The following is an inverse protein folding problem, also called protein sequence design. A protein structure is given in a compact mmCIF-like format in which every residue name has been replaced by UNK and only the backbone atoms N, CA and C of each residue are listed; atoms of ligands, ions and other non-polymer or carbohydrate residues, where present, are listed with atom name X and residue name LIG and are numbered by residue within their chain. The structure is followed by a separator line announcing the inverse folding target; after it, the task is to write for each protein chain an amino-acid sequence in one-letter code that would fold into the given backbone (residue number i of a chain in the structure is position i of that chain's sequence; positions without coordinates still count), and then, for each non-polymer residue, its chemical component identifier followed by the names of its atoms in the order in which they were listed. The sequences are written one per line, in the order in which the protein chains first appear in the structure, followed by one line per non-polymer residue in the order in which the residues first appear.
data_IF_987633755691
#
_entry.id   IF_987633755691
#
_cell.length_a   1.000
_cell.length_b   1.000
_cell.length_c   1.000
_cell.angle_alpha   90.00
_cell.angle_beta   90.00
_cell.angle_gamma   90.00
#
_symmetry.space_group_name_H-M   'P 1'
#
loop_
_entity.id
_entity.type
_entity.pdbx_description
1 polymer ?
#
# COMPACT_ATOMS: atom_id res chain seq x y z
N UNK A 1 -24.37 -6.87 2.38
CA UNK A 1 -24.11 -7.59 3.41
C UNK A 1 -23.27 -6.82 4.15
N UNK A 2 -23.22 -6.29 5.42
CA UNK A 2 -22.75 -5.69 6.39
C UNK A 2 -21.12 -5.66 6.32
N UNK A 3 -20.28 -5.01 7.05
CA UNK A 3 -19.19 -4.90 7.55
C UNK A 3 -19.19 -5.52 8.85
N UNK A 4 -20.06 -5.92 9.66
CA UNK A 4 -20.70 -7.01 10.24
C UNK A 4 -20.22 -8.32 10.40
N UNK A 5 -20.86 -8.93 8.98
CA UNK A 5 -21.32 -9.98 8.77
C UNK A 5 -19.70 -10.94 8.00
N UNK A 6 -18.83 -9.95 8.19
CA UNK A 6 -17.74 -10.25 7.71
C UNK A 6 -16.18 -10.11 9.19
N UNK A 7 -16.76 -9.03 9.93
CA UNK A 7 -16.07 -9.55 11.04
C UNK A 7 -16.80 -10.73 12.00
N UNK A 8 -17.59 -10.97 11.77
CA UNK A 8 -18.44 -12.44 12.57
C UNK A 8 -17.70 -13.90 11.95
N UNK A 9 -17.52 -13.71 10.41
CA UNK A 9 -16.82 -14.97 9.65
C UNK A 9 -14.73 -14.70 10.00
N UNK A 10 -14.32 -13.77 10.13
CA UNK A 10 -13.24 -13.31 10.23
C UNK A 10 -12.62 -13.76 12.08
N UNK A 11 -13.65 -13.74 13.25
CA UNK A 11 -13.49 -13.86 14.02
C UNK A 11 -13.97 -15.65 14.51
N UNK A 12 -14.50 -16.06 13.80
CA UNK A 12 -14.44 -17.77 14.00
C UNK A 12 -13.79 -18.79 14.96
N UNK A 13 -12.75 -18.17 14.45
CA UNK A 13 -11.02 -19.02 15.12
C UNK A 13 -10.58 -18.51 16.33
N UNK A 14 -10.67 -17.15 16.17
CA UNK A 14 -9.87 -17.02 17.77
C UNK A 14 -10.42 -16.45 18.80
N UNK A 15 -11.96 -16.51 18.86
CA UNK A 15 -12.63 -15.47 19.39
C UNK A 15 -14.14 -16.45 20.60
N UNK A 16 -13.71 -17.95 20.13
CA UNK A 16 -14.37 -18.52 21.82
C UNK A 16 -14.11 -17.93 22.99
N UNK A 17 -13.24 -17.59 23.71
CA UNK A 17 -12.55 -17.43 25.01
C UNK A 17 -12.89 -16.42 25.78
N UNK A 18 -12.39 -15.00 24.98
CA UNK A 18 -12.12 -13.97 24.68
C UNK A 18 -13.61 -13.03 25.20
N UNK A 19 -14.64 -13.33 24.74
CA UNK A 19 -15.77 -12.48 24.24
C UNK A 19 -16.59 -12.70 25.16
N UNK A 20 -16.65 -13.18 26.58
CA UNK A 20 -17.56 -13.17 27.22
C UNK A 20 -17.49 -12.79 28.31
N UNK A 21 -16.65 -12.29 29.01
CA UNK A 21 -16.29 -11.65 30.52
C UNK A 21 -15.37 -10.30 30.10
N UNK A 22 -16.70 -9.25 30.24
CA UNK A 22 -16.57 -7.90 30.61
C UNK A 22 -16.06 -6.70 29.89
N UNK A 23 -16.48 -6.62 28.74
CA UNK A 23 -16.38 -5.04 27.77
C UNK A 23 -17.80 -3.71 28.21
N UNK A 24 -16.90 -3.44 29.81
CA UNK A 24 -17.73 -2.20 30.58
C UNK A 24 -16.93 -1.12 30.41
N UNK A 25 -15.74 -1.12 29.85
CA UNK A 25 -14.97 0.12 30.52
C UNK A 25 -13.62 0.22 29.59
N UNK A 26 -13.60 -0.46 28.11
CA UNK A 26 -12.72 -0.20 27.52
C UNK A 26 -12.81 0.57 25.45
N UNK A 27 -11.76 0.45 24.71
CA UNK A 27 -12.03 0.56 23.28
C UNK A 27 -12.73 -0.37 22.62
N UNK A 28 -13.43 0.08 21.95
CA UNK A 28 -14.44 -1.34 20.61
C UNK A 28 -13.74 -0.73 19.11
N UNK A 29 -13.32 -1.98 18.83
CA UNK A 29 -12.73 -2.18 17.58
C UNK A 29 -13.64 -1.90 16.85
N UNK A 30 -15.07 -1.88 16.18
CA UNK A 30 -15.91 -1.00 15.30
C UNK A 30 -15.67 0.51 15.63
N UNK A 31 -15.56 1.12 16.91
CA UNK A 31 -15.39 2.48 17.17
C UNK A 31 -14.07 3.26 16.49
N UNK A 32 -12.79 1.88 16.42
CA UNK A 32 -11.58 2.35 15.21
C UNK A 32 -11.84 2.27 14.36
N UNK A 33 -12.52 1.58 13.92
CA UNK A 33 -12.36 1.54 12.24
C UNK A 33 -13.50 2.58 12.10
N UNK A 34 -14.29 3.09 12.67
CA UNK A 34 -15.28 3.95 12.40
C UNK A 34 -14.32 5.47 12.38
N UNK A 35 -13.59 5.56 13.52
CA UNK A 35 -12.85 6.71 13.54
C UNK A 35 -11.44 6.74 12.65
N UNK A 36 -11.28 6.07 11.97
CA UNK A 36 -10.11 5.57 11.36
C UNK A 36 -10.57 6.36 9.82
N UNK A 37 -11.60 6.12 9.29
CA UNK A 37 -12.45 6.56 7.80
C UNK A 37 -12.62 7.88 8.06
N UNK A 38 -12.83 8.35 9.51
CA UNK A 38 -13.39 9.44 9.30
C UNK A 38 -11.97 10.47 9.59
N UNK A 39 -11.06 10.13 10.13
CA UNK A 39 -9.56 10.69 9.84
C UNK A 39 -9.36 10.60 8.31
N UNK A 40 -9.12 9.18 7.61
CA UNK A 40 -9.19 9.18 6.20
C UNK A 40 -9.92 10.03 5.19
N UNK A 41 -11.54 10.71 5.91
CA UNK A 41 -11.93 12.02 5.03
C UNK A 41 -11.83 13.07 5.65
N UNK A 42 -11.19 12.97 6.70
CA UNK A 42 -10.62 14.54 7.52
C UNK A 42 -9.58 15.07 6.56
N UNK A 43 -8.77 14.10 6.08
CA UNK A 43 -7.40 14.04 6.05
C UNK A 43 -7.48 13.59 3.86
N UNK A 44 -8.06 13.39 3.69
CA UNK A 44 -8.37 13.96 2.15
C UNK A 44 -7.84 14.55 1.47
N UNK A 45 -7.06 15.22 0.68
CA UNK A 45 -7.09 15.99 0.04
C UNK A 45 -6.98 16.67 -1.36
N UNK A 46 -7.91 17.20 -1.89
CA UNK A 46 -7.74 17.61 -3.38
C UNK A 46 -6.44 17.64 -4.15
N UNK A 47 -5.60 16.94 -4.77
CA UNK A 47 -4.41 17.27 -5.24
C UNK A 47 -4.60 17.81 -6.60
N UNK A 48 -6.18 17.42 -7.19
CA UNK A 48 -6.40 17.91 -8.49
C UNK A 48 -7.67 17.71 -9.24
N UNK A 49 -8.52 18.92 -10.00
CA UNK A 49 -9.46 18.49 -10.78
C UNK A 49 -10.66 17.12 -10.91
N UNK A 50 -9.47 15.98 -10.82
CA UNK A 50 -10.43 14.41 -10.48
C UNK A 50 -9.37 13.30 -9.30
N UNK A 51 -8.57 14.03 -9.12
CA UNK A 51 -8.09 13.47 -7.46
C UNK A 51 -8.15 13.63 -6.13
N UNK A 52 -8.50 12.97 -5.63
CA UNK A 52 -8.55 13.29 -4.06
C UNK A 52 -7.72 11.88 -4.07
N UNK A 53 -6.71 13.32 -2.63
CA UNK A 53 -5.45 11.63 -2.35
C UNK A 53 -5.74 11.46 -0.91
N UNK A 54 -5.69 10.07 -0.37
CA UNK A 54 -5.90 10.24 1.22
C UNK A 54 -4.68 9.02 1.55
N UNK A 55 -4.61 9.62 2.87
CA UNK A 55 -3.10 9.17 3.79
C UNK A 55 -3.07 7.89 3.83
N UNK A 56 -1.83 7.07 4.06
CA UNK A 56 -2.22 5.37 3.79
C UNK A 56 -1.44 5.27 5.18
N UNK A 57 -0.83 5.62 5.97
CA UNK A 57 -0.37 5.43 6.96
C UNK A 57 -1.10 5.92 8.22
N UNK A 58 -1.79 4.91 9.49
CA UNK A 58 -2.39 5.39 10.42
C UNK A 58 -1.71 4.86 11.72
N UNK A 59 -1.96 5.98 13.27
CA UNK A 59 -1.50 5.25 13.93
C UNK A 59 -2.23 6.08 15.02
N UNK A 60 -3.14 4.59 15.65
CA UNK A 60 -4.05 4.77 17.00
C UNK A 60 -3.54 4.84 18.33
N UNK A 61 -3.54 6.41 18.87
CA UNK A 61 -3.23 6.07 20.33
C UNK A 61 -3.90 6.00 21.14
N UNK A 62 -3.87 4.44 22.58
CA UNK A 62 -4.28 4.25 23.59
C UNK A 62 -4.19 4.21 24.60
N UNK A 63 -4.70 4.04 25.72
CA UNK A 63 -4.25 4.05 26.88
C UNK A 63 -3.50 2.96 27.21
N UNK A 64 -2.76 2.85 28.40
CA UNK A 64 -1.98 1.90 28.42
C UNK A 64 -3.18 0.41 28.77
N UNK A 65 -4.00 0.31 29.31
CA UNK A 65 -5.09 -0.47 29.56
C UNK A 65 -5.68 -0.75 28.70
N UNK A 66 -6.22 0.13 27.46
CA UNK A 66 -6.74 -0.24 25.66
C UNK A 66 -5.85 -0.72 25.34
N UNK A 67 -4.56 -0.45 24.92
CA UNK A 67 -3.31 -0.95 24.20
C UNK A 67 -3.41 -2.33 24.97
N UNK A 68 -3.19 -2.62 26.38
CA UNK A 68 -2.93 -3.97 26.76
C UNK A 68 -4.46 -4.54 25.89
N UNK A 69 -4.83 -4.28 26.12
CA UNK A 69 -6.89 -4.72 25.52
C UNK A 69 -6.49 -5.68 24.27
N UNK A 70 -5.82 -4.76 22.95
CA UNK A 70 -5.46 -4.39 21.94
C UNK A 70 -4.35 -6.11 21.71
N UNK A 71 -3.36 -6.35 22.44
CA UNK A 71 -2.56 -7.16 22.41
C UNK A 71 -3.15 -7.92 22.67
N UNK A 72 -4.37 -8.01 23.61
CA UNK A 72 -4.92 -9.28 24.22
C UNK A 72 -5.18 -10.39 23.04
N UNK A 73 -5.69 -9.08 22.31
CA UNK A 73 -6.80 -9.25 21.45
C UNK A 73 -5.94 -10.07 19.60
N UNK A 74 -4.74 -9.77 20.02
CA UNK A 74 -4.23 -10.16 18.47
C UNK A 74 -4.07 -8.79 17.47
N UNK A 75 -3.30 -7.52 17.94
CA UNK A 75 -2.71 -6.38 17.67
C UNK A 75 -2.65 -6.42 15.94
N UNK A 76 -2.15 -7.62 15.63
CA UNK A 76 -1.67 -7.52 14.18
C UNK A 76 -2.73 -7.71 13.44
N UNK A 77 -3.52 -9.21 13.92
CA UNK A 77 -4.78 -9.59 13.10
C UNK A 77 -6.40 -8.09 12.89
N UNK A 78 -6.18 -7.48 14.75
CA UNK A 78 -6.77 -5.99 14.25
C UNK A 78 -6.14 -5.13 13.33
N UNK A 79 -4.95 -4.86 13.74
CA UNK A 79 -4.45 -3.71 12.95
C UNK A 79 -5.31 -4.58 10.43
N UNK A 80 -4.98 -5.53 10.66
CA UNK A 80 -5.14 -6.07 9.23
C UNK A 80 -6.67 -5.87 8.75
N UNK A 81 -7.65 -6.34 9.92
CA UNK A 81 -8.90 -5.83 9.37
C UNK A 81 -9.45 -4.38 9.33
N UNK A 82 -8.71 -3.90 10.39
CA UNK A 82 -8.84 -2.19 9.87
C UNK A 82 -8.58 -1.63 8.84
N UNK A 83 -6.99 -1.95 8.25
CA UNK A 83 -6.83 -1.87 6.90
C UNK A 83 -7.45 -2.12 5.52
N UNK A 84 -8.13 -3.81 6.02
CA UNK A 84 -8.97 -3.67 4.73
C UNK A 84 -10.28 -2.84 4.73
N UNK A 85 -10.69 -2.51 6.04
CA UNK A 85 -12.34 -1.75 6.02
C UNK A 85 -11.96 -0.17 6.01
N UNK A 86 -11.12 -0.07 5.97
CA UNK A 86 -9.83 1.34 5.23
C UNK A 86 -9.60 1.26 3.83
N UNK A 87 -9.73 0.09 3.51
CA UNK A 87 -9.29 0.08 1.74
C UNK A 87 -10.70 0.03 1.37
N UNK A 88 -11.43 -0.72 1.43
CA UNK A 88 -12.84 -0.79 1.30
C UNK A 88 -13.27 0.67 1.07
N UNK A 89 -13.00 1.91 2.09
CA UNK A 89 -13.42 2.90 2.69
C UNK A 89 -13.07 4.00 1.23
N UNK A 90 -11.95 3.42 1.34
CA UNK A 90 -11.04 4.91 0.14
C UNK A 90 -11.86 4.49 -1.47
N UNK A 91 -11.37 3.20 -1.58
CA UNK A 91 -12.23 2.64 -3.02
C UNK A 91 -13.98 3.24 -3.29
N UNK A 92 -14.67 3.49 -1.99
CA UNK A 92 -15.85 3.68 -1.64
C UNK A 92 -16.10 5.57 -1.91
N UNK A 93 -15.28 5.84 -1.76
CA UNK A 93 -14.92 7.47 -1.72
C UNK A 93 -14.16 7.71 -3.03
N UNK A 94 -13.73 7.08 -4.02
CA UNK A 94 -13.30 7.30 -4.56
C UNK A 94 -11.56 7.56 -4.74
N UNK A 95 -10.95 8.00 -3.43
CA UNK A 95 -9.52 8.38 -3.01
C UNK A 95 -8.92 7.33 -3.59
N UNK A 96 -7.53 8.13 -3.63
CA UNK A 96 -6.14 7.49 -4.28
C UNK A 96 -5.24 7.16 -2.92
N UNK A 97 -4.84 6.51 -2.52
CA UNK A 97 -3.19 5.90 -1.88
C UNK A 97 -2.01 6.45 -2.35
N UNK A 98 -1.43 6.94 -1.39
CA UNK A 98 -0.30 7.18 -2.04
C UNK A 98 1.15 5.89 -1.63
N UNK A 99 0.61 4.58 -1.18
CA UNK A 99 1.70 3.87 -1.01
C UNK A 99 0.24 2.58 -0.08
N UNK A 100 0.96 1.37 0.27
CA UNK A 100 0.10 0.70 1.13
C UNK A 100 -0.28 1.30 2.28
N UNK A 101 -1.11 0.75 2.59
CA UNK A 101 -2.31 1.16 3.42
C UNK A 101 -1.71 0.20 4.93
N UNK A 102 -1.40 0.65 6.05
CA UNK A 102 -1.33 0.60 7.37
C UNK A 102 -1.43 0.74 8.73
N UNK A 103 -1.86 0.31 9.25
CA UNK A 103 -2.81 0.66 11.15
C UNK A 103 -1.77 0.00 11.73
N UNK A 104 -1.30 0.82 12.77
CA UNK A 104 -0.36 0.72 13.94
C UNK A 104 -1.12 1.39 15.34
N UNK A 105 -1.33 0.83 16.78
CA UNK A 105 -1.64 0.80 17.57
C UNK A 105 -0.52 1.79 18.86
N UNK A 106 -0.11 2.81 19.22
CA UNK A 106 0.92 2.97 20.03
C UNK A 106 0.34 3.58 21.55
N UNK A 107 1.05 3.51 22.50
CA UNK A 107 0.55 4.16 23.74
C UNK A 107 0.70 5.20 24.15
N UNK A 108 -0.03 5.95 24.41
CA UNK A 108 -0.23 7.53 25.24
C UNK A 108 -0.82 7.29 26.57
N UNK A 109 0.02 6.99 27.59
CA UNK A 109 -0.25 8.06 29.13
C UNK A 109 -1.18 8.66 29.27
N UNK A 110 -0.95 10.01 28.73
CA UNK A 110 -1.65 10.77 28.92
C UNK A 110 -3.60 10.29 28.76
N UNK A 111 -3.60 9.56 27.72
CA UNK A 111 -5.12 9.30 27.39
C UNK A 111 -5.90 8.43 28.47
N UNK A 112 -7.23 8.73 29.08
CA UNK A 112 -7.87 8.15 29.92
C UNK A 112 -8.10 6.59 29.27
N UNK A 113 -8.61 5.57 30.14
CA UNK A 113 -8.96 4.33 29.30
C UNK A 113 -10.45 4.71 28.47
N UNK A 114 -10.62 4.20 27.83
CA UNK A 114 -11.94 4.14 26.76
C UNK A 114 -11.80 5.10 25.60
N UNK A 115 -10.38 6.46 25.72
CA UNK A 115 -10.60 7.40 24.75
C UNK A 115 -9.36 6.86 24.33
N UNK A 116 -9.52 7.70 22.85
CA UNK A 116 -7.96 7.15 21.64
C UNK A 116 -7.90 8.33 21.16
N UNK A 117 -6.87 8.64 20.25
CA UNK A 117 -6.41 9.34 19.46
C UNK A 117 -6.34 8.51 17.83
N UNK A 118 -6.63 9.45 16.74
CA UNK A 118 -6.26 8.80 15.87
C UNK A 118 -5.34 10.40 14.60
N UNK A 119 -4.28 9.40 14.21
CA UNK A 119 -3.65 10.49 13.36
C UNK A 119 -3.02 9.29 11.96
N UNK A 120 -2.96 10.35 10.50
CA UNK A 120 -2.72 9.84 9.66
C UNK A 120 -1.44 10.55 9.17
N UNK A 121 -0.64 9.68 8.29
CA UNK A 121 0.41 10.33 7.89
C UNK A 121 0.47 9.64 6.10
N UNK A 122 0.82 10.55 4.81
CA UNK A 122 0.91 10.40 3.39
C UNK A 122 2.22 9.82 3.44
N UNK A 123 2.38 8.72 3.74
CA UNK A 123 4.44 7.99 3.53
C UNK A 123 4.26 7.05 2.37
N UNK A 124 4.97 8.10 0.84
CA UNK A 124 5.43 7.52 0.11
C UNK A 124 6.23 5.86 0.14
N UNK A 125 5.18 4.82 -0.29
CA UNK A 125 5.61 3.78 -0.51
C UNK A 125 7.24 3.62 -1.25
N UNK A 126 7.54 1.94 -1.45
CA UNK A 126 8.30 2.01 -2.44
C UNK A 126 8.07 1.96 -3.68
N UNK A 127 6.76 2.10 -4.26
CA UNK A 127 5.93 2.51 -5.17
C UNK A 127 4.77 3.01 -5.05
N UNK A 128 4.35 4.20 -5.67
CA UNK A 128 3.23 5.47 -5.65
C UNK A 128 2.86 5.65 -6.95
N UNK A 129 1.33 5.58 -6.97
CA UNK A 129 0.60 6.00 -8.25
C UNK A 129 1.21 7.59 -8.90
N UNK A 130 1.79 7.28 -10.14
CA UNK A 130 2.07 8.09 -10.75
C UNK A 130 0.91 8.81 -11.77
N UNK A 131 0.25 9.95 -10.74
CA UNK A 131 -0.88 10.58 -11.21
C UNK A 131 -0.92 12.09 -12.19
N UNK A 132 0.08 12.19 -12.42
CA UNK A 132 0.07 13.01 -13.30
C UNK A 132 1.34 13.01 -14.18
N UNK A 133 0.85 13.76 -15.35
CA UNK A 133 2.15 13.59 -16.54
C UNK A 133 2.99 14.56 -16.61
N UNK A 134 3.76 14.63 -15.50
CA UNK A 134 4.83 15.39 -15.01
C UNK A 134 6.06 14.76 -15.43
N UNK A 135 7.05 15.26 -16.33
CA UNK A 135 8.51 14.73 -16.38
C UNK A 135 9.52 14.93 -15.19
N UNK A 136 9.03 15.85 -14.40
CA UNK A 136 10.10 15.94 -13.46
C UNK A 136 10.16 14.96 -12.40
N UNK A 137 9.99 13.98 -12.62
CA UNK A 137 10.02 12.74 -11.42
C UNK A 137 11.01 12.22 -11.35
N UNK A 138 12.04 12.99 -10.31
CA UNK A 138 12.95 12.09 -9.77
C UNK A 138 13.46 10.74 -9.77
N UNK A 139 12.27 9.84 -9.76
CA UNK A 139 12.29 8.84 -9.52
C UNK A 139 11.53 7.76 -10.35
N UNK A 140 12.45 6.58 -11.00
CA UNK A 140 11.69 5.97 -12.45
C UNK A 140 10.49 5.58 -12.25
N UNK A 141 9.35 5.11 -13.59
CA UNK A 141 8.05 4.68 -13.37
C UNK A 141 8.14 3.67 -14.18
N UNK A 142 7.18 3.36 -14.10
CA UNK A 142 6.48 1.85 -14.33
C UNK A 142 5.09 2.21 -14.80
N UNK A 143 4.29 1.82 -15.95
CA UNK A 143 3.14 1.98 -16.56
C UNK A 143 2.96 0.41 -16.45
N UNK A 144 1.28 0.37 -15.78
CA UNK A 144 1.08 -1.02 -16.41
C UNK A 144 -0.68 -1.10 -16.37
N UNK A 145 -0.84 -1.43 -17.33
CA UNK A 145 -2.47 -1.35 -17.99
C UNK A 145 -3.04 -0.14 -17.59
N UNK A 146 -2.33 1.11 -18.32
CA UNK A 146 -2.39 2.31 -18.27
C UNK A 146 -2.62 2.85 -16.80
N UNK A 147 -2.12 2.33 -15.48
CA UNK A 147 -1.49 3.14 -14.42
C UNK A 147 0.09 3.11 -13.98
N UNK A 148 -0.07 4.16 -13.92
CA UNK A 148 1.79 4.94 -13.49
C UNK A 148 2.13 4.50 -12.31
N UNK A 149 3.42 4.04 -12.26
CA UNK A 149 3.68 3.85 -11.30
C UNK A 149 5.46 4.30 -10.68
N UNK A 150 5.43 5.74 -9.77
CA UNK A 150 6.59 6.12 -9.45
C UNK A 150 7.31 5.30 -8.60
N UNK A 151 8.36 4.01 -8.99
CA UNK A 151 9.43 3.30 -7.91
C UNK A 151 10.47 4.24 -6.84
N UNK A 152 9.75 4.72 -5.86
CA UNK A 152 10.02 5.60 -5.19
C UNK A 152 10.99 5.14 -4.00
N UNK A 153 11.19 3.67 -3.96
CA UNK A 153 11.97 3.28 -2.72
C UNK A 153 12.95 1.99 -3.21
N UNK A 154 14.01 1.83 -3.09
CA UNK A 154 15.19 1.24 -3.24
C UNK A 154 14.64 -0.42 -3.94
N UNK A 155 13.85 -0.83 -3.26
CA UNK A 155 13.04 -2.00 -3.93
C UNK A 155 11.87 -2.17 -3.77
N UNK A 156 10.95 -2.81 -4.91
CA UNK A 156 9.67 -2.45 -5.28
C UNK A 156 9.48 -3.85 -6.53
N UNK A 157 8.23 -4.48 -5.40
CA UNK A 157 7.96 -6.07 -5.83
C UNK A 157 6.24 -5.35 -6.90
N UNK A 158 6.38 -5.98 -7.85
CA UNK A 158 5.42 -6.60 -8.74
C UNK A 158 4.81 -8.11 -8.74
N UNK A 159 3.53 -7.72 -8.41
CA UNK A 159 3.24 -9.26 -8.16
C UNK A 159 1.33 -9.31 -8.34
N UNK A 160 0.78 -10.66 -8.37
CA UNK A 160 -0.75 -10.80 -8.27
C UNK A 160 -1.03 -10.45 -6.76
N UNK A 161 0.06 -10.86 -5.88
CA UNK A 161 -0.35 -11.35 -3.95
C UNK A 161 -0.62 -9.69 -3.41
N UNK A 162 -1.25 -9.86 -2.05
CA UNK A 162 -1.15 -8.79 -1.66
C UNK A 162 -0.12 -8.55 -0.46
N UNK A 163 1.12 -8.89 -0.94
CA UNK A 163 2.15 -9.06 -0.96
C UNK A 163 3.40 -8.12 -1.51
N UNK A 164 2.69 -7.57 -3.16
CA UNK A 164 3.29 -6.96 -3.40
C UNK A 164 3.39 -5.80 -3.70
N UNK A 165 4.02 -4.78 -3.86
CA UNK A 165 4.21 -3.22 -3.41
C UNK A 165 3.03 -2.75 -4.74
N UNK A 166 3.32 -3.32 -6.38
CA UNK A 166 2.16 -3.07 -7.20
C UNK A 166 1.38 -4.66 -7.34
N UNK A 167 0.33 -4.58 -7.53
CA UNK A 167 -0.73 -5.47 -7.53
C UNK A 167 -1.35 -5.53 -8.45
N UNK A 168 -1.18 -6.90 -9.48
CA UNK A 168 -1.24 -6.48 -10.79
C UNK A 168 -2.57 -8.31 -10.80
N UNK A 169 -3.74 -7.75 -11.43
CA UNK A 169 -4.59 -8.59 -11.51
C UNK A 169 -4.71 -9.88 -13.09
N UNK A 170 -3.86 -10.49 -12.66
CA UNK A 170 -3.40 -11.24 -13.74
C UNK A 170 -3.23 -12.55 -13.05
N UNK A 171 -4.08 -13.97 -13.79
CA UNK A 171 -3.50 -15.15 -13.55
C UNK A 171 -2.30 -15.49 -13.88
N UNK A 172 -1.98 -15.14 -14.91
CA UNK A 172 -0.40 -15.46 -15.57
C UNK A 172 0.61 -14.90 -15.13
N UNK A 173 0.23 -14.05 -13.53
CA UNK A 173 1.70 -13.67 -13.24
C UNK A 173 1.77 -14.23 -11.13
N UNK A 174 2.51 -14.63 -11.20
CA UNK A 174 2.78 -15.30 -9.61
C UNK A 174 2.87 -14.28 -8.46
N UNK A 175 2.43 -15.29 -6.99
CA UNK A 175 2.32 -13.75 -6.09
C UNK A 175 3.20 -12.36 -6.39
N UNK A 176 4.79 -13.03 -5.66
CA UNK A 176 5.43 -12.41 -6.31
C UNK A 176 6.06 -12.49 -7.55
N UNK A 177 6.28 -11.81 -8.41
CA UNK A 177 6.82 -11.73 -10.09
C UNK A 177 7.95 -11.45 -10.14
N UNK A 178 8.00 -10.45 -9.88
CA UNK A 178 9.11 -9.31 -9.71
C UNK A 178 9.70 -8.27 -9.13
N UNK A 179 10.94 -8.05 -8.83
CA UNK A 179 11.53 -7.03 -8.10
C UNK A 179 12.52 -6.19 -9.03
N UNK A 180 12.23 -5.02 -8.62
CA UNK A 180 12.68 -3.69 -9.64
C UNK A 180 13.78 -3.42 -7.93
N UNK A 181 15.29 -3.20 -8.26
CA UNK A 181 15.98 -2.20 -7.16
C UNK A 181 16.51 -1.36 -7.89
N UNK A 182 16.38 0.15 -7.49
CA UNK A 182 16.41 1.34 -7.90
C UNK A 182 18.15 1.57 -7.44
N UNK A 183 19.01 1.73 -7.80
CA UNK A 183 20.25 2.23 -7.48
C UNK A 183 20.80 3.47 -8.05
N UNK A 184 22.18 3.75 -7.83
CA UNK A 184 22.54 5.09 -7.90
C UNK A 184 22.95 4.48 -9.85
N UNK A 185 22.87 3.91 -10.12
CA UNK A 185 23.58 2.82 -11.67
C UNK A 185 22.96 2.32 -12.72
N UNK A 186 21.25 2.79 -12.13
CA UNK A 186 19.83 2.50 -12.94
C UNK A 186 19.61 1.17 -12.26
N UNK A 187 18.21 0.91 -13.21
CA UNK A 187 17.30 0.13 -12.22
C UNK A 187 17.36 -1.02 -12.70
N UNK A 188 17.79 -2.34 -12.04
CA UNK A 188 17.85 -3.39 -11.57
C UNK A 188 16.31 -4.24 -11.64
N UNK A 189 16.08 -5.00 -12.66
CA UNK A 189 15.04 -5.87 -12.51
C UNK A 189 15.26 -7.47 -12.62
N UNK A 190 14.78 -8.04 -11.46
CA UNK A 190 15.04 -9.45 -11.01
C UNK A 190 13.66 -10.55 -11.39
N UNK A 191 13.53 -11.65 -11.30
CA UNK A 191 12.54 -12.37 -11.44
C UNK A 191 12.45 -13.15 -10.14
N UNK A 192 11.64 -13.19 -9.52
CA UNK A 192 11.59 -14.04 -8.23
C UNK A 192 11.23 -15.21 -7.94
N UNK A 193 11.34 -16.15 -8.95
CA UNK A 193 11.21 -17.44 -9.21
C UNK A 193 9.59 -17.45 -9.80
N UNK A 194 9.41 -16.84 -11.30
CA UNK A 194 7.65 -16.38 -11.42
C UNK A 194 7.45 -18.26 -12.12
N UNK A 195 6.59 -18.50 -12.32
CA UNK A 195 5.94 -19.52 -13.01
C UNK A 195 6.26 -19.31 -14.54
N UNK A 196 5.95 -18.13 -15.05
CA UNK A 196 5.65 -17.95 -16.34
C UNK A 196 6.79 -17.52 -17.15
N UNK A 197 7.77 -16.92 -16.05
CA UNK A 197 9.02 -16.11 -16.61
C UNK A 197 8.13 -14.16 -16.73
N UNK A 198 9.75 -13.54 -16.56
CA UNK A 198 9.75 -12.54 -17.04
C UNK A 198 10.31 -12.23 -18.39
N UNK A 199 9.98 -11.53 -19.20
CA UNK A 199 10.19 -10.83 -20.39
C UNK A 199 10.91 -9.77 -20.61
N UNK A 200 12.35 -8.97 -20.45
CA UNK A 200 12.24 -7.99 -21.47
C UNK A 200 12.55 -7.74 -23.03
N UNK A 201 11.80 -6.84 -23.50
CA UNK A 201 12.03 -6.90 -24.67
C UNK A 201 11.46 -8.03 -25.83
N UNK A 202 10.75 -8.93 -25.37
CA UNK A 202 10.40 -10.24 -25.39
C UNK A 202 11.71 -11.53 -25.26
N UNK A 203 12.61 -10.83 -24.80
CA UNK A 203 13.71 -11.73 -24.89
C UNK A 203 13.40 -12.31 -22.66
N UNK A 204 13.48 -13.65 -22.77
CA UNK A 204 13.29 -14.43 -20.84
C UNK A 204 14.96 -13.61 -20.27
N UNK A 205 14.33 -13.09 -18.84
CA UNK A 205 15.11 -12.80 -18.10
C UNK A 205 15.18 -13.12 -16.49
N UNK A 206 16.39 -14.00 -16.17
CA UNK A 206 16.30 -13.50 -14.81
C UNK A 206 17.18 -12.54 -13.36
N UNK A 207 17.38 -11.34 -14.50
CA UNK A 207 18.43 -10.24 -14.01
C UNK A 207 18.55 -9.68 -15.23
N UNK A 208 18.13 -8.25 -15.43
CA UNK A 208 18.52 -7.43 -15.93
C UNK A 208 19.18 -5.81 -15.51
N UNK A 209 19.63 -5.17 -15.69
CA UNK A 209 19.41 -3.19 -15.79
C UNK A 209 18.83 -2.94 -17.02
N UNK A 210 17.75 -2.50 -16.78
CA UNK A 210 16.82 -1.57 -17.59
C UNK A 210 16.95 -0.33 -18.01
N UNK A 211 16.65 -0.20 -19.11
CA UNK A 211 17.21 1.03 -20.01
C UNK A 211 15.43 1.85 -20.52
N UNK A 212 15.62 3.20 -20.18
CA UNK A 212 14.35 3.97 -20.63
C UNK A 212 13.83 3.23 -21.80
N UNK A 213 12.72 3.64 -21.63
CA UNK A 213 11.33 2.79 -22.52
C UNK A 213 11.20 1.51 -22.78
N UNK A 214 11.90 0.49 -21.83
CA UNK A 214 12.16 -0.77 -21.95
C UNK A 214 10.51 -1.56 -21.88
N UNK A 215 10.15 -2.42 -22.34
CA UNK A 215 9.16 -3.21 -22.54
C UNK A 215 9.28 -4.56 -21.58
N UNK A 216 8.32 -4.35 -20.42
CA UNK A 216 8.73 -5.58 -19.65
C UNK A 216 7.56 -6.50 -19.54
N UNK A 217 7.37 -7.49 -19.93
CA UNK A 217 6.07 -8.60 -20.52
C UNK A 217 6.08 -10.25 -19.00
N UNK A 218 4.79 -9.68 -17.92
CA UNK A 218 5.42 -10.75 -16.99
C UNK A 218 3.47 -11.20 -17.29
N UNK A 219 3.21 -12.79 -17.25
CA UNK A 219 2.06 -13.61 -17.55
C UNK A 219 1.61 -12.55 -18.80
N UNK A 220 0.41 -12.08 -18.86
CA UNK A 220 -0.24 -11.51 -20.30
C UNK A 220 -0.24 -10.17 -19.83
N UNK A 221 0.51 -9.21 -19.15
CA UNK A 221 0.63 -7.93 -18.84
C UNK A 221 2.04 -7.49 -19.21
N UNK A 222 1.83 -6.44 -20.33
CA UNK A 222 3.38 -5.56 -20.78
C UNK A 222 3.16 -4.21 -19.72
N UNK A 223 4.22 -3.82 -18.88
CA UNK A 223 4.60 -3.03 -18.24
C UNK A 223 5.74 -1.78 -19.34
N UNK A 224 5.21 -0.36 -19.18
CA UNK A 224 6.32 0.13 -20.02
C UNK A 224 7.42 0.39 -18.79
N UNK A 225 8.95 0.91 -18.63
CA UNK A 225 9.69 1.32 -17.55
C UNK A 225 10.13 2.76 -18.38
N UNK A 226 10.44 3.61 -17.67
CA UNK A 226 10.99 5.31 -18.01
C UNK A 226 12.06 5.09 -16.77
N UNK A 227 13.07 5.80 -16.75
CA UNK A 227 13.96 6.06 -15.93
C UNK A 227 13.73 7.50 -15.34
N UNK A 228 14.57 7.89 -14.65
CA UNK A 228 14.01 9.18 -14.19
C UNK A 228 15.30 10.32 -14.10
N UNK A 229 16.47 9.34 -14.98
CA UNK A 229 17.31 10.49 -14.85
C UNK A 229 17.02 11.60 -16.21
N UNK A 230 17.44 12.54 -15.90
CA UNK A 230 16.90 14.20 -16.75
C UNK A 230 18.10 13.32 -18.24
N UNK A 231 17.13 13.18 -19.04
CA UNK A 231 18.74 13.79 -20.28
C UNK A 231 18.69 14.95 -19.62
N UNK A 232 20.16 14.72 -18.96
CA UNK A 232 21.24 16.25 -19.38
C UNK A 232 21.38 15.87 -20.85
N UNK A 233 20.97 17.03 -21.83
CA UNK A 233 20.64 16.48 -22.89
C UNK A 233 20.36 17.71 -23.72
N UNK A 234 21.58 18.89 -23.74
CA UNK A 234 21.47 19.73 -24.34
C UNK A 234 21.67 21.26 -24.48
N UNK A 235 22.35 22.01 -23.70
CA UNK A 235 22.47 23.13 -23.82
C UNK A 235 23.91 23.16 -24.08
N UNK A 236 24.52 22.92 -25.20
CA UNK A 236 26.00 22.98 -25.63
C UNK A 236 25.60 23.72 -26.95
N UNK A 237 26.03 24.55 -26.74
CA UNK A 237 26.69 24.96 -28.26
C UNK A 237 24.94 26.76 -28.99
N UNK A 238 24.93 27.44 -28.65
CA UNK A 238 25.40 28.56 -29.85
C UNK A 238 25.69 29.89 -28.77
#
# INVERSE_FOLDING_TARGET
MGVLDRFEKGVENAVHTAFAKTFKSGVKPVELASALKKECDARAAVVDRHRTVAPNEYSVALSDADHASVVEWGDEALAKELEDALHDHARRQHYSLVGALSVTFIQDETLPTGRYAVTSRSTRGPAAPATTDHPDSRYPLIDVDGQRYHLTGQFTIVGRGTEADVVVDDTGISRKHVQFEVTDFGTILTDLGSTNGTFVEDQRVKEVTLVDGNAITIGRTTMMYWDAMDVDGDDSSA
#
